data_IF_026864565723
#
_entry.id   IF_026864565723
#
_cell.length_a   1.000
_cell.length_b   1.000
_cell.length_c   1.000
_cell.angle_alpha   90.00
_cell.angle_beta   90.00
_cell.angle_gamma   90.00
#
_symmetry.space_group_name_H-M   'P 1'
#
loop_
_entity.id
_entity.type
_entity.pdbx_description
1 polymer ?
#
# COMPACT_ATOMS: atom_id res chain seq x y z
N UNK A 1 -7.56 -31.98 8.15
CA UNK A 1 -8.37 -31.00 8.77
C UNK A 1 -7.24 -30.07 9.61
N UNK A 2 -7.33 -28.81 8.54
CA UNK A 2 -6.08 -28.04 9.31
C UNK A 2 -6.68 -26.92 9.65
N UNK A 3 -6.87 -26.77 11.02
CA UNK A 3 -7.35 -25.61 12.16
C UNK A 3 -7.02 -23.98 11.68
N UNK A 4 -7.83 -23.29 11.71
CA UNK A 4 -8.20 -21.65 10.96
C UNK A 4 -8.17 -21.03 11.71
N UNK A 5 -7.65 -21.36 13.00
CA UNK A 5 -7.49 -20.47 14.22
C UNK A 5 -6.00 -20.35 14.11
N UNK A 6 -6.11 -18.12 14.02
CA UNK A 6 -5.12 -17.41 13.77
C UNK A 6 -4.72 -16.63 12.30
N UNK A 7 -5.53 -16.07 12.06
CA UNK A 7 -5.09 -14.92 10.90
C UNK A 7 -4.40 -13.74 11.75
N UNK A 8 -3.53 -13.84 12.05
CA UNK A 8 -2.47 -13.23 12.35
C UNK A 8 -2.15 -11.83 11.05
N UNK A 9 -2.89 -10.91 12.07
CA UNK A 9 -3.04 -9.42 10.77
C UNK A 9 -1.37 -8.86 10.86
N UNK A 10 0.01 -9.84 10.39
CA UNK A 10 0.96 -9.40 10.41
C UNK A 10 1.32 -9.34 8.67
N UNK A 11 0.40 -9.22 7.91
CA UNK A 11 0.60 -9.71 6.59
C UNK A 11 1.51 -8.54 5.75
N UNK A 12 2.65 -8.03 6.42
CA UNK A 12 3.11 -6.62 6.27
C UNK A 12 4.79 -6.99 6.67
N UNK A 13 4.79 -8.16 7.84
CA UNK A 13 6.35 -8.34 8.10
C UNK A 13 7.03 -9.06 6.98
N UNK A 14 6.94 -10.40 5.98
CA UNK A 14 7.83 -10.55 5.23
C UNK A 14 8.35 -9.98 4.43
N UNK A 15 7.67 -9.01 3.56
CA UNK A 15 8.13 -7.87 2.59
C UNK A 15 9.05 -7.27 3.19
N UNK A 16 8.97 -7.15 4.49
CA UNK A 16 10.14 -6.51 5.91
C UNK A 16 11.36 -7.30 6.22
N UNK A 17 11.10 -9.07 6.58
CA UNK A 17 12.27 -9.54 6.74
C UNK A 17 13.02 -10.19 5.67
N UNK A 18 12.43 -10.25 4.77
CA UNK A 18 13.26 -10.37 3.08
C UNK A 18 14.68 -9.40 3.19
N UNK A 19 14.51 -8.55 4.20
CA UNK A 19 15.85 -7.68 4.59
C UNK A 19 16.46 -8.08 5.52
N UNK A 20 16.18 -8.92 6.49
CA UNK A 20 16.85 -9.51 7.76
C UNK A 20 18.04 -10.47 7.80
N UNK A 21 17.91 -11.33 6.79
CA UNK A 21 19.08 -12.20 6.74
C UNK A 21 20.40 -12.09 6.21
N UNK A 22 20.99 -10.36 5.43
CA UNK A 22 21.54 -9.79 4.98
C UNK A 22 22.12 -9.14 5.99
N UNK A 23 21.92 -8.45 7.56
CA UNK A 23 22.68 -7.51 8.03
C UNK A 23 22.84 -7.85 9.65
N UNK A 24 24.14 -8.96 10.06
CA UNK A 24 24.80 -8.61 11.17
C UNK A 24 25.75 -7.49 10.86
N UNK A 25 25.39 -6.11 9.95
CA UNK A 25 25.64 -4.85 9.88
C UNK A 25 24.14 -3.85 9.99
N UNK A 26 23.19 -4.43 10.79
CA UNK A 26 22.09 -3.55 10.72
C UNK A 26 22.01 -2.44 11.71
N UNK A 27 23.05 -2.19 11.92
CA UNK A 27 23.50 -0.80 13.06
C UNK A 27 23.82 0.66 11.91
N UNK A 28 24.52 0.45 11.06
CA UNK A 28 25.03 1.10 9.97
C UNK A 28 23.80 1.87 8.76
N UNK A 29 22.56 0.58 8.45
CA UNK A 29 22.05 0.51 7.47
C UNK A 29 20.42 0.41 8.02
N UNK A 30 20.24 1.03 9.01
CA UNK A 30 18.72 1.38 9.22
C UNK A 30 18.10 2.82 8.51
N UNK A 31 19.60 3.41 7.65
CA UNK A 31 19.55 4.93 6.87
C UNK A 31 19.09 4.12 5.77
N UNK A 32 17.83 3.64 5.12
CA UNK A 32 16.99 3.54 3.99
C UNK A 32 15.82 4.96 4.14
N UNK A 33 16.81 5.61 5.51
CA UNK A 33 16.33 6.93 5.73
C UNK A 33 17.08 7.84 3.91
N UNK A 34 15.62 8.40 3.80
CA UNK A 34 16.19 8.87 2.57
C UNK A 34 17.18 10.73 2.91
N UNK A 35 18.15 11.00 3.16
CA UNK A 35 18.60 11.97 4.51
C UNK A 35 18.31 13.28 3.69
N UNK A 36 17.46 13.72 3.14
CA UNK A 36 17.09 14.91 3.08
C UNK A 36 15.53 15.84 2.52
N UNK A 37 15.02 14.10 3.49
CA UNK A 37 12.79 14.34 3.69
C UNK A 37 12.88 14.39 4.60
N UNK A 38 12.91 15.41 5.61
CA UNK A 38 12.01 15.46 7.17
C UNK A 38 10.65 14.84 6.47
N UNK A 39 9.95 13.58 6.71
CA UNK A 39 9.08 13.13 6.65
C UNK A 39 8.18 13.51 7.83
N UNK A 40 7.18 14.44 7.36
CA UNK A 40 5.92 14.11 8.61
C UNK A 40 5.23 13.15 8.65
N UNK A 41 5.53 12.79 9.99
CA UNK A 41 4.46 11.27 10.25
C UNK A 41 2.78 11.76 9.61
N UNK A 42 2.62 12.89 9.39
CA UNK A 42 1.31 12.93 8.82
C UNK A 42 1.51 12.89 7.49
N UNK A 43 0.23 12.44 6.59
CA UNK A 43 0.80 12.48 4.65
C UNK A 43 -0.60 13.33 4.43
N UNK A 44 -0.72 14.39 4.27
CA UNK A 44 -2.02 14.85 3.69
C UNK A 44 -2.54 14.54 2.05
N UNK A 45 -3.92 14.05 2.59
CA UNK A 45 -4.55 13.19 1.76
C UNK A 45 -5.84 13.76 0.90
N UNK A 46 -5.98 14.96 1.53
CA UNK A 46 -7.30 16.30 0.53
C UNK A 46 -7.08 16.02 -0.92
N UNK A 47 -8.37 16.69 -1.13
CA UNK A 47 -8.72 17.26 -2.81
C UNK A 47 -7.61 17.82 -3.25
N UNK A 48 -6.66 18.87 -3.31
CA UNK A 48 -5.70 19.26 -3.88
C UNK A 48 -4.34 18.03 -4.30
N UNK A 49 -4.62 17.33 -3.58
CA UNK A 49 -3.51 16.16 -3.28
C UNK A 49 -3.90 15.62 -4.53
N UNK A 50 -2.86 14.37 -4.88
CA UNK A 50 -2.76 13.21 -5.66
C UNK A 50 -4.14 11.84 -5.23
N UNK A 51 -4.14 11.77 -4.33
CA UNK A 51 -4.49 10.93 -3.62
C UNK A 51 -6.09 11.34 -2.92
N UNK A 52 -6.10 12.56 -3.22
CA UNK A 52 -7.77 13.10 -3.12
C UNK A 52 -8.90 12.44 -3.70
N UNK A 53 -9.79 12.65 -3.06
CA UNK A 53 -11.20 12.50 -3.84
C UNK A 53 -11.54 13.28 -5.00
N UNK A 54 -11.87 13.15 -6.13
CA UNK A 54 -12.28 13.96 -7.15
C UNK A 54 -13.97 14.20 -7.49
N UNK A 55 -14.35 13.00 -6.85
CA UNK A 55 -15.82 13.22 -6.66
C UNK A 55 -16.36 14.33 -6.18
N UNK A 56 -17.60 14.96 -6.52
CA UNK A 56 -17.33 16.12 -5.50
C UNK A 56 -19.79 16.35 -4.91
N UNK A 57 -19.54 16.60 -3.93
CA UNK A 57 -21.03 16.35 -3.56
C UNK A 57 -21.59 17.50 -4.63
N UNK A 58 -23.03 17.39 -5.07
CA UNK A 58 -23.74 17.97 -5.66
C UNK A 58 -23.29 18.06 -7.11
N UNK A 59 -22.16 17.58 -7.87
CA UNK A 59 -21.43 17.56 -9.38
C UNK A 59 -22.16 16.27 -9.95
N UNK A 60 -21.87 16.28 -11.20
CA UNK A 60 -22.58 15.03 -11.43
C UNK A 60 -20.98 13.69 -11.66
N UNK A 61 -21.07 12.82 -11.17
CA UNK A 61 -20.06 12.03 -10.74
C UNK A 61 -18.98 11.26 -12.17
N UNK A 62 -18.05 11.44 -12.31
CA UNK A 62 -17.33 11.02 -13.08
C UNK A 62 -17.19 9.53 -13.06
N UNK A 63 -17.85 8.88 -12.34
CA UNK A 63 -18.24 7.54 -12.47
C UNK A 63 -19.46 6.63 -12.32
N UNK A 64 -20.00 7.21 -11.85
CA UNK A 64 -21.60 6.76 -12.14
C UNK A 64 -22.28 7.85 -12.90
N UNK A 65 -22.32 8.93 -13.27
CA UNK A 65 -23.07 9.87 -13.96
C UNK A 65 -23.98 10.52 -13.02
N UNK A 66 -24.56 10.00 -11.54
CA UNK A 66 -25.13 10.48 -10.15
C UNK A 66 -24.82 11.50 -9.85
N UNK A 67 -25.73 12.51 -9.47
CA UNK A 67 -25.18 13.69 -7.85
C UNK A 67 -25.46 12.70 -6.67
N UNK A 68 -24.28 13.38 -5.86
CA UNK A 68 -24.40 12.56 -4.37
C UNK A 68 -24.12 13.66 -3.49
N UNK A 69 -25.02 12.92 -2.35
CA UNK A 69 -24.52 13.72 -0.81
C UNK A 69 -23.82 13.78 -0.20
N UNK A 70 -23.66 14.60 0.45
CA UNK A 70 -22.50 14.35 1.80
C UNK A 70 -22.12 13.02 2.05
N UNK A 71 -21.28 11.95 2.05
CA UNK A 71 -21.05 10.92 2.25
C UNK A 71 -21.15 9.38 1.54
N UNK A 72 -22.26 9.77 0.53
CA UNK A 72 -22.56 8.99 -0.91
C UNK A 72 -21.47 8.57 -1.75
N UNK A 73 -20.15 9.64 -1.61
CA UNK A 73 -19.35 9.74 -2.74
C UNK A 73 -18.10 8.44 -2.47
N UNK A 74 -18.16 7.70 -1.58
CA UNK A 74 -16.99 7.06 -1.26
C UNK A 74 -16.88 5.53 -1.88
N UNK A 75 -18.08 4.90 -2.05
CA UNK A 75 -18.02 4.04 -3.04
C UNK A 75 -17.91 4.21 -4.45
N UNK A 76 -18.05 5.11 -4.80
CA UNK A 76 -17.72 5.78 -6.11
C UNK A 76 -16.23 6.10 -6.07
N UNK A 77 -15.63 6.98 -4.90
CA UNK A 77 -13.85 7.07 -4.97
C UNK A 77 -13.57 5.57 -4.94
N UNK A 78 -14.28 4.98 -4.08
CA UNK A 78 -12.86 3.34 -3.71
C UNK A 78 -12.99 2.43 -5.98
N UNK A 79 -14.02 2.85 -6.50
CA UNK A 79 -14.34 2.38 -7.55
C UNK A 79 -12.96 3.06 -8.69
N UNK A 80 -13.34 4.65 -8.40
CA UNK A 80 -12.53 5.20 -9.14
C UNK A 80 -10.69 4.75 -8.64
N UNK A 81 -10.76 5.19 -7.11
CA UNK A 81 -9.23 5.18 -7.18
C UNK A 81 -8.50 3.56 -7.09
N UNK A 82 -9.68 1.98 -6.96
CA UNK A 82 -9.46 0.86 -7.73
C UNK A 82 -8.99 1.27 -8.91
N UNK A 83 -9.69 1.70 -10.34
CA UNK A 83 -9.05 2.21 -12.07
C UNK A 83 -7.70 2.63 -11.77
N UNK A 84 -7.61 3.74 -10.93
CA UNK A 84 -5.79 4.99 -10.63
C UNK A 84 -5.26 3.25 -10.57
N UNK A 85 -4.99 3.00 -9.27
CA UNK A 85 -4.39 1.64 -8.77
C UNK A 85 -3.53 1.11 -10.01
N UNK A 86 -4.90 1.03 -11.41
CA UNK A 86 -4.33 -0.57 -12.42
C UNK A 86 -3.64 0.57 -13.53
N UNK A 87 -4.10 1.71 -13.76
CA UNK A 87 -4.19 2.85 -14.82
C UNK A 87 -3.12 4.01 -14.54
N UNK A 88 -2.73 4.23 -13.83
CA UNK A 88 -1.74 5.57 -13.50
C UNK A 88 -0.65 5.12 -12.03
N UNK A 89 0.29 4.64 -12.62
CA UNK A 89 1.87 4.49 -11.97
C UNK A 89 2.18 5.63 -11.12
N UNK A 90 1.78 6.98 -11.18
CA UNK A 90 2.01 7.87 -10.20
C UNK A 90 0.86 8.04 -8.87
N UNK A 91 -0.15 7.40 -9.20
CA UNK A 91 -1.23 7.44 -8.25
C UNK A 91 -1.10 5.80 -7.27
N UNK A 92 -0.27 5.14 -8.10
CA UNK A 92 -0.07 3.27 -7.56
C UNK A 92 0.87 3.63 -6.97
N UNK A 93 2.16 4.84 -7.19
CA UNK A 93 3.12 5.27 -6.36
C UNK A 93 3.06 6.40 -4.82
N UNK A 94 2.06 6.87 -4.75
CA UNK A 94 1.44 7.95 -4.12
C UNK A 94 0.92 6.67 -2.94
N UNK A 95 0.04 6.00 -3.66
CA UNK A 95 -0.19 5.16 -2.39
C UNK A 95 0.64 4.29 -1.83
N UNK A 96 1.71 3.14 -2.51
CA UNK A 96 2.70 3.08 -1.73
C UNK A 96 3.53 3.56 -0.90
N UNK A 97 4.05 5.00 -1.17
CA UNK A 97 4.56 6.37 -0.14
C UNK A 97 3.83 6.18 0.83
N UNK A 98 2.36 5.75 1.15
CA UNK A 98 1.55 6.18 2.34
C UNK A 98 2.38 5.29 3.32
N UNK A 99 2.98 3.75 3.38
CA UNK A 99 3.54 3.14 5.06
C UNK A 99 2.89 3.54 6.06
N UNK A 100 3.52 3.61 7.11
CA UNK A 100 2.99 3.89 8.10
C UNK A 100 2.33 5.34 8.52
N UNK A 101 2.19 6.25 7.73
CA UNK A 101 2.29 7.60 7.72
C UNK A 101 0.82 7.65 8.07
N UNK A 102 0.53 8.38 9.19
CA UNK A 102 -0.82 9.21 9.69
C UNK A 102 -1.59 9.61 8.94
N UNK A 103 -3.07 9.47 8.11
CA UNK A 103 -3.35 10.16 6.70
C UNK A 103 -4.32 11.23 7.30
N UNK A 104 -3.98 12.21 6.98
CA UNK A 104 -4.45 14.10 7.43
C UNK A 104 -5.61 14.53 6.31
N UNK A 105 -6.98 14.56 6.56
CA UNK A 105 -8.01 15.16 5.64
C UNK A 105 -8.68 15.65 6.22
N UNK A 106 -9.25 16.38 5.86
CA UNK A 106 -10.66 17.36 6.01
C UNK A 106 -11.81 16.91 6.58
N UNK A 107 -11.83 15.53 5.56
CA UNK A 107 -13.29 14.80 6.38
C UNK A 107 -13.41 14.18 6.89
N UNK A 108 -11.98 14.08 8.18
CA UNK A 108 -12.09 13.12 9.78
C UNK A 108 -12.54 14.35 10.48
N UNK A 109 -12.99 14.24 11.55
CA UNK A 109 -13.51 12.38 11.98
C UNK A 109 -14.66 11.90 11.24
N UNK A 110 -15.31 12.38 10.47
CA UNK A 110 -16.63 11.74 9.73
C UNK A 110 -15.51 10.77 8.45
N UNK A 111 -16.93 10.03 8.04
CA UNK A 111 -16.56 8.94 7.08
C UNK A 111 -15.51 9.73 5.90
N UNK A 112 -14.27 9.06 5.46
CA UNK A 112 -12.92 9.37 5.36
C UNK A 112 -12.77 8.41 4.10
N UNK A 113 -11.92 9.53 2.48
CA UNK A 113 -11.97 8.52 2.11
C UNK A 113 -10.35 7.88 2.28
N UNK A 114 -9.93 8.21 3.11
CA UNK A 114 -8.36 7.40 3.78
C UNK A 114 -8.28 6.47 4.48
N UNK A 115 -9.85 5.79 4.65
CA UNK A 115 -10.04 3.95 4.91
C UNK A 115 -9.65 3.57 3.75
N UNK A 116 -10.39 3.75 2.75
CA UNK A 116 -10.07 3.14 1.37
C UNK A 116 -8.53 3.18 0.93
N UNK A 117 -7.55 4.20 1.19
CA UNK A 117 -6.55 4.37 0.47
C UNK A 117 -5.82 3.45 1.44
N UNK A 118 -5.92 3.16 2.79
CA UNK A 118 -5.53 2.17 3.86
C UNK A 118 -5.69 0.82 3.60
N UNK A 119 -7.04 0.18 2.79
CA UNK A 119 -7.29 -0.58 2.43
C UNK A 119 -6.14 -0.95 0.67
N UNK A 120 -6.25 -0.21 0.20
CA UNK A 120 -5.64 0.01 -1.23
C UNK A 120 -4.15 -0.58 -1.13
N UNK A 121 -3.40 0.76 0.00
CA UNK A 121 -2.16 0.22 0.52
C UNK A 121 -1.80 -1.19 1.04
N UNK A 122 -2.58 -1.55 2.09
CA UNK A 122 -2.42 -3.37 2.61
C UNK A 122 -2.87 -4.85 1.24
N UNK A 123 -3.82 -3.75 0.50
CA UNK A 123 -3.70 -4.91 -0.88
C UNK A 123 -3.06 -5.23 -1.82
N UNK A 124 -2.23 -3.94 -2.14
CA UNK A 124 -0.91 -3.76 -2.55
C UNK A 124 0.73 -4.27 -1.78
N UNK A 125 0.37 -4.29 -0.78
CA UNK A 125 1.60 -4.96 -0.19
C UNK A 125 1.18 -6.88 -0.27
N UNK A 126 0.49 -7.22 0.10
CA UNK A 126 -0.23 -8.28 -0.56
C UNK A 126 0.16 -8.98 -1.50
N UNK A 127 -0.21 -8.30 -2.67
CA UNK A 127 -0.02 -8.62 -4.11
C UNK A 127 1.55 -8.65 -4.40
N UNK A 128 2.58 -8.12 -3.85
CA UNK A 128 4.04 -8.38 -3.97
C UNK A 128 4.56 -8.93 -3.00
N UNK A 129 3.93 -9.01 -1.86
CA UNK A 129 4.14 -10.51 -1.62
C UNK A 129 4.40 -11.82 -1.86
N UNK A 130 3.01 -12.58 -2.65
CA UNK A 130 2.67 -13.12 -3.38
C UNK A 130 3.56 -13.16 -4.36
N UNK A 131 3.89 -12.04 -5.33
CA UNK A 131 4.86 -12.30 -6.50
C UNK A 131 6.26 -12.35 -6.53
N UNK A 132 6.47 -12.31 -5.11
CA UNK A 132 8.09 -12.44 -4.49
C UNK A 132 7.94 -14.46 -4.05
N UNK A 133 6.81 -14.48 -3.53
CA UNK A 133 7.17 -15.55 -3.27
C UNK A 133 7.09 -16.83 -4.20
N UNK A 134 6.35 -16.49 -5.74
CA UNK A 134 6.21 -17.06 -6.68
C UNK A 134 7.71 -16.97 -7.72
N UNK A 135 7.83 -15.61 -7.42
CA UNK A 135 9.82 -15.70 -7.79
C UNK A 135 10.67 -16.72 -7.44
N UNK A 136 10.59 -16.52 -5.79
CA UNK A 136 11.75 -17.92 -5.01
C UNK A 136 11.13 -18.99 -5.56
N UNK A 137 9.83 -19.61 -5.56
CA UNK A 137 9.45 -21.17 -6.09
C UNK A 137 9.93 -21.23 -7.22
N UNK A 138 9.68 -20.30 -8.63
CA UNK A 138 10.08 -20.48 -10.11
C UNK A 138 12.02 -20.73 -9.66
N UNK A 139 12.46 -20.05 -8.95
CA UNK A 139 14.11 -20.05 -8.87
C UNK A 139 13.98 -21.47 -8.15
N UNK A 140 13.88 -22.31 -7.44
CA UNK A 140 14.39 -23.93 -7.13
C UNK A 140 13.37 -24.89 -7.96
N UNK A 141 13.22 -24.62 -8.84
CA UNK A 141 12.65 -25.62 -9.52
C UNK A 141 13.33 -25.55 -11.23
N UNK A 142 14.22 -24.34 -11.40
CA UNK A 142 15.05 -24.43 -12.44
C UNK A 142 16.63 -23.96 -11.90
N UNK A 143 17.17 -24.59 -10.74
CA UNK A 143 18.18 -25.11 -10.12
C UNK A 143 19.50 -23.84 -9.45
N UNK A 144 19.13 -23.80 -8.13
CA UNK A 144 20.32 -23.59 -7.73
C UNK A 144 20.46 -24.73 -6.57
N UNK A 145 21.54 -25.81 -7.37
CA UNK A 145 22.38 -26.72 -6.53
C UNK A 145 23.64 -25.76 -6.22
N UNK A 146 24.15 -26.06 -5.18
CA UNK A 146 25.40 -25.67 -4.62
C UNK A 146 25.34 -24.06 -4.01
N UNK A 147 24.98 -23.83 -2.07
CA UNK A 147 25.67 -23.51 -1.83
C UNK A 147 26.33 -24.02 -0.33
N UNK A 148 26.18 -25.21 -0.28
CA UNK A 148 26.95 -25.90 0.27
C UNK A 148 28.27 -26.21 -0.59
N UNK A 149 29.64 -25.68 -0.02
CA UNK A 149 30.98 -25.88 -0.97
C UNK A 149 32.17 -24.67 -0.76
N UNK A 150 32.14 -23.79 -0.16
CA UNK A 150 33.16 -23.11 -0.47
C UNK A 150 34.03 -22.97 1.15
N UNK A 151 35.31 -23.32 0.81
CA UNK A 151 35.93 -23.98 1.89
C UNK A 151 36.26 -22.54 2.83
#
# INVERSE_FOLDING_TARGET
MCDLSIINLRHCEPVMRANIIRESLADELLDGYHPDRKRTHYLYIGRPGKLGNPIRVGSECIVCGSKHAKGETLPCYEVWARNEMSTNPAFEAAVWDIGDRTLACWCAPDKCHGEILRKLWRESCDKHYESFLCEIETTDEHGISNLEGRV
#
